data_IF_745260928125
#
_entry.id   IF_745260928125
#
_cell.length_a   1.000
_cell.length_b   1.000
_cell.length_c   1.000
_cell.angle_alpha   90.00
_cell.angle_beta   90.00
_cell.angle_gamma   90.00
#
_symmetry.space_group_name_H-M   'P 1'
#
loop_
_entity.id
_entity.type
_entity.pdbx_description
1 polymer ?
#
# COMPACT_ATOMS: atom_id res chain seq x y z
N UNK A 1 -39.77 -22.96 19.88
CA UNK A 1 -37.89 -22.99 19.63
C UNK A 1 -38.02 -21.65 20.65
N UNK A 2 -36.99 -21.42 20.83
CA UNK A 2 -36.33 -19.85 21.74
C UNK A 2 -36.44 -19.38 20.80
N UNK A 3 -35.95 -17.75 20.94
CA UNK A 3 -35.94 -16.94 20.32
C UNK A 3 -34.22 -16.88 19.74
N UNK A 4 -33.74 -17.75 21.23
CA UNK A 4 -31.86 -17.39 21.00
C UNK A 4 -31.64 -18.94 19.83
N UNK A 5 -32.46 -19.66 20.00
CA UNK A 5 -31.99 -21.14 19.36
C UNK A 5 -32.54 -20.57 17.95
N UNK A 6 -33.92 -19.80 17.20
CA UNK A 6 -33.99 -19.43 16.08
C UNK A 6 -32.88 -18.17 15.36
N UNK A 7 -32.55 -17.80 16.02
CA UNK A 7 -31.28 -16.41 16.18
C UNK A 7 -29.89 -17.58 15.38
N UNK A 8 -29.72 -18.43 16.24
CA UNK A 8 -28.75 -19.49 15.96
C UNK A 8 -28.83 -20.54 14.85
N UNK A 9 -29.90 -20.63 14.42
CA UNK A 9 -30.60 -21.51 13.16
C UNK A 9 -30.21 -20.64 11.92
N UNK A 10 -30.86 -19.26 12.23
CA UNK A 10 -30.57 -18.42 11.04
C UNK A 10 -29.04 -17.43 10.84
N UNK A 11 -28.28 -17.63 11.82
CA UNK A 11 -27.02 -17.13 11.60
C UNK A 11 -26.23 -17.87 10.74
N UNK A 12 -25.95 -19.38 12.16
CA UNK A 12 -25.43 -20.19 11.15
C UNK A 12 -25.49 -20.71 9.71
N UNK A 13 -26.89 -20.77 9.40
CA UNK A 13 -27.81 -21.21 7.99
C UNK A 13 -27.05 -20.46 7.36
N UNK A 14 -27.08 -18.74 7.69
CA UNK A 14 -26.49 -17.82 6.64
C UNK A 14 -25.06 -18.09 6.25
N UNK A 15 -24.41 -18.20 7.47
CA UNK A 15 -22.79 -18.11 7.55
C UNK A 15 -22.33 -19.16 6.79
N UNK A 16 -22.76 -20.69 6.58
CA UNK A 16 -22.67 -21.71 6.15
C UNK A 16 -22.93 -21.89 4.61
N UNK A 17 -24.20 -21.35 4.62
CA UNK A 17 -24.83 -21.01 3.13
C UNK A 17 -23.31 -19.85 2.33
N UNK A 18 -23.01 -19.27 2.94
CA UNK A 18 -22.16 -18.19 2.42
C UNK A 18 -20.94 -18.89 2.18
N UNK A 19 -20.18 -19.32 3.51
CA UNK A 19 -18.95 -20.04 3.23
C UNK A 19 -18.72 -21.28 1.95
N UNK A 20 -20.17 -21.97 2.36
CA UNK A 20 -19.92 -22.88 1.00
C UNK A 20 -20.39 -22.39 -0.34
N UNK A 21 -21.21 -20.82 -0.55
CA UNK A 21 -21.03 -20.43 -1.31
C UNK A 21 -19.46 -20.00 -2.56
N UNK A 22 -19.04 -19.25 -1.43
CA UNK A 22 -17.60 -18.52 -1.41
C UNK A 22 -16.67 -20.06 -1.95
N UNK A 23 -16.25 -20.83 -0.79
CA UNK A 23 -15.28 -21.36 -0.63
C UNK A 23 -15.30 -23.26 -0.82
N UNK A 24 -16.53 -23.22 -1.33
CA UNK A 24 -16.37 -24.71 -1.11
C UNK A 24 -16.87 -25.96 -0.03
N UNK A 25 -17.18 -27.06 0.06
CA UNK A 25 -17.43 -27.97 1.33
C UNK A 25 -16.17 -28.27 2.21
N UNK A 26 -15.00 -28.20 1.35
CA UNK A 26 -13.90 -28.54 2.49
C UNK A 26 -13.69 -27.63 3.48
N UNK A 27 -13.82 -26.17 2.97
CA UNK A 27 -14.04 -25.11 4.04
C UNK A 27 -14.97 -25.28 5.00
N UNK A 28 -16.06 -26.10 4.69
CA UNK A 28 -17.16 -26.11 5.93
C UNK A 28 -16.62 -26.98 6.99
N UNK A 29 -15.89 -28.34 6.72
CA UNK A 29 -15.17 -29.79 7.51
C UNK A 29 -14.46 -28.54 8.80
N UNK A 30 -13.46 -28.02 8.14
CA UNK A 30 -12.57 -27.05 8.55
C UNK A 30 -13.09 -26.31 9.52
N UNK A 31 -13.96 -25.52 9.47
CA UNK A 31 -14.73 -24.48 9.92
C UNK A 31 -15.60 -25.07 11.53
N UNK A 32 -16.37 -26.17 10.61
CA UNK A 32 -16.73 -27.65 12.05
C UNK A 32 -15.75 -28.06 13.14
N UNK A 33 -14.69 -28.33 12.61
CA UNK A 33 -13.59 -28.86 13.45
C UNK A 33 -13.02 -28.01 14.63
N UNK A 34 -12.94 -26.60 13.82
CA UNK A 34 -12.47 -25.06 14.36
C UNK A 34 -12.97 -24.69 15.86
N UNK A 35 -14.59 -24.88 15.01
CA UNK A 35 -15.62 -24.56 16.36
C UNK A 35 -15.47 -25.90 17.25
N UNK A 36 -15.39 -26.81 17.40
CA UNK A 36 -15.34 -27.69 18.14
C UNK A 36 -14.15 -27.72 19.07
N UNK A 37 -13.27 -27.51 18.56
CA UNK A 37 -11.58 -26.77 19.06
C UNK A 37 -12.05 -25.95 20.02
N UNK A 38 -12.35 -24.67 19.59
CA UNK A 38 -12.59 -23.55 20.29
C UNK A 38 -13.82 -23.79 21.35
N UNK A 39 -14.75 -24.55 20.86
CA UNK A 39 -15.58 -25.20 22.25
C UNK A 39 -15.12 -25.79 23.28
N UNK A 40 -14.23 -26.63 22.93
CA UNK A 40 -13.11 -27.23 24.60
C UNK A 40 -12.44 -26.11 24.90
N UNK A 41 -11.56 -25.39 24.43
CA UNK A 41 -11.53 -24.82 25.47
C UNK A 41 -12.21 -23.88 26.56
N UNK A 42 -12.97 -23.00 25.22
CA UNK A 42 -14.18 -22.39 25.75
C UNK A 42 -15.05 -22.96 26.61
N UNK A 43 -14.82 -24.30 27.20
CA UNK A 43 -15.44 -24.95 28.10
C UNK A 43 -14.51 -25.22 29.39
N UNK A 44 -13.07 -25.15 29.17
CA UNK A 44 -12.17 -25.06 30.30
C UNK A 44 -12.44 -23.73 30.87
N UNK A 45 -12.45 -22.65 29.94
CA UNK A 45 -12.16 -21.52 30.79
C UNK A 45 -13.64 -21.32 31.38
N UNK A 46 -14.79 -21.42 31.09
CA UNK A 46 -16.02 -21.31 31.43
C UNK A 46 -16.38 -22.09 32.78
N UNK A 47 -15.78 -23.84 32.91
CA UNK A 47 -15.42 -24.56 34.15
C UNK A 47 -15.06 -23.47 35.08
N UNK A 48 -13.74 -22.79 35.22
CA UNK A 48 -12.80 -22.56 36.15
C UNK A 48 -13.78 -20.96 36.83
N UNK A 49 -14.51 -20.22 35.56
CA UNK A 49 -15.55 -18.98 35.91
C UNK A 49 -16.41 -19.83 36.79
N UNK A 50 -16.90 -20.96 36.30
CA UNK A 50 -18.39 -21.13 37.36
C UNK A 50 -17.77 -21.77 38.46
N UNK A 51 -16.83 -22.19 38.27
CA UNK A 51 -16.32 -22.60 39.89
C UNK A 51 -15.93 -21.30 40.76
N UNK A 52 -15.02 -20.38 40.41
CA UNK A 52 -14.50 -19.30 41.00
C UNK A 52 -15.89 -18.41 41.35
N UNK A 53 -16.77 -18.42 40.73
CA UNK A 53 -18.14 -17.51 41.09
C UNK A 53 -19.16 -18.68 41.50
N UNK A 54 -19.38 -20.37 41.92
CA UNK A 54 -19.68 -20.72 42.39
C UNK A 54 -21.29 -20.95 42.04
N UNK A 55 -21.16 -20.67 40.92
CA UNK A 55 -22.14 -21.34 39.11
C UNK A 55 -22.71 -22.23 39.44
N UNK A 56 -23.81 -23.12 39.28
CA UNK A 56 -24.43 -24.23 38.55
C UNK A 56 -23.57 -24.43 37.40
N UNK A 57 -22.59 -25.68 37.11
CA UNK A 57 -22.78 -25.55 35.57
C UNK A 57 -23.99 -26.36 34.42
N UNK A 58 -23.88 -25.63 33.64
CA UNK A 58 -24.72 -25.94 32.66
C UNK A 58 -24.88 -27.20 31.63
N UNK A 59 -25.57 -28.21 31.65
CA UNK A 59 -25.97 -29.30 30.69
C UNK A 59 -24.58 -28.68 29.52
N UNK A 60 -24.43 -29.88 29.00
CA UNK A 60 -23.45 -30.47 27.53
C UNK A 60 -24.64 -29.20 26.66
N UNK A 61 -26.05 -29.93 26.56
CA UNK A 61 -26.27 -28.50 25.71
C UNK A 61 -26.97 -27.66 25.52
N UNK A 62 -27.01 -27.05 27.24
CA UNK A 62 -27.08 -25.48 27.34
C UNK A 62 -25.97 -24.63 27.23
N UNK A 63 -24.62 -25.18 27.59
CA UNK A 63 -23.27 -25.22 27.31
C UNK A 63 -22.85 -24.94 25.96
N UNK A 64 -23.32 -25.47 24.75
CA UNK A 64 -23.47 -25.62 23.27
C UNK A 64 -23.73 -24.43 23.12
N UNK A 65 -25.34 -24.52 23.47
CA UNK A 65 -26.08 -22.96 22.75
C UNK A 65 -25.42 -22.17 23.08
N UNK A 66 -24.82 -22.03 24.65
CA UNK A 66 -24.07 -20.78 25.24
C UNK A 66 -23.14 -20.08 24.55
N UNK A 67 -22.05 -21.32 24.29
CA UNK A 67 -21.31 -20.85 23.42
C UNK A 67 -20.95 -20.44 21.77
N UNK A 68 -21.72 -20.98 20.82
CA UNK A 68 -22.14 -20.87 19.90
C UNK A 68 -22.81 -19.54 20.12
N UNK A 69 -23.78 -19.43 20.87
CA UNK A 69 -24.61 -17.89 21.00
C UNK A 69 -23.12 -17.02 21.28
N UNK A 70 -22.29 -17.09 21.72
CA UNK A 70 -21.69 -15.70 22.44
C UNK A 70 -20.65 -15.67 20.95
N UNK A 71 -20.26 -16.93 20.40
CA UNK A 71 -19.18 -17.00 18.78
C UNK A 71 -20.13 -16.25 17.91
N UNK A 72 -21.72 -16.65 17.57
CA UNK A 72 -22.10 -16.00 16.94
C UNK A 72 -21.96 -14.41 17.22
N UNK A 73 -22.22 -14.24 18.48
CA UNK A 73 -22.82 -12.30 18.75
C UNK A 73 -21.12 -11.69 18.20
N UNK A 74 -20.18 -12.61 18.65
CA UNK A 74 -18.69 -11.96 18.74
C UNK A 74 -18.40 -11.56 17.09
N UNK A 75 -18.74 -12.56 16.25
CA UNK A 75 -18.64 -12.76 14.94
C UNK A 75 -19.40 -11.67 14.45
N UNK A 76 -20.53 -11.47 14.76
CA UNK A 76 -21.26 -10.44 14.15
C UNK A 76 -20.80 -8.88 14.81
N UNK A 77 -20.53 -9.00 15.69
CA UNK A 77 -19.40 -7.39 15.85
C UNK A 77 -18.16 -7.58 15.08
N UNK A 78 -17.45 -8.24 15.03
CA UNK A 78 -16.28 -8.21 14.19
C UNK A 78 -16.50 -8.24 12.70
N UNK A 79 -17.39 -8.52 12.23
CA UNK A 79 -17.87 -8.05 10.80
C UNK A 79 -18.50 -6.72 10.61
N UNK A 80 -19.13 -6.43 11.27
CA UNK A 80 -19.67 -5.24 11.59
C UNK A 80 -18.63 -4.49 11.88
N UNK A 81 -17.56 -4.54 12.35
CA UNK A 81 -16.71 -3.64 12.71
C UNK A 81 -15.92 -3.30 11.95
N UNK A 82 -15.32 -4.88 11.07
CA UNK A 82 -14.52 -4.71 9.63
C UNK A 82 -14.73 -3.77 8.52
N UNK A 83 -15.72 -4.45 7.98
CA UNK A 83 -16.83 -4.16 7.37
C UNK A 83 -16.95 -2.30 7.01
N UNK A 84 -17.30 -1.57 8.74
CA UNK A 84 -17.67 -0.43 8.57
C UNK A 84 -16.30 0.59 8.37
N UNK A 85 -15.33 -0.25 9.09
CA UNK A 85 -13.95 0.53 8.74
C UNK A 85 -13.78 0.14 7.27
N UNK A 86 -13.71 -0.47 6.44
CA UNK A 86 -13.66 -0.98 5.20
C UNK A 86 -14.22 0.14 4.33
N UNK A 87 -15.84 -0.30 4.58
CA UNK A 87 -16.84 0.99 3.73
C UNK A 87 -15.91 2.37 4.21
N UNK A 88 -15.88 2.49 5.55
CA UNK A 88 -15.25 4.41 6.08
C UNK A 88 -14.12 4.38 5.45
N UNK A 89 -12.93 3.69 4.97
CA UNK A 89 -11.74 3.72 4.12
C UNK A 89 -12.23 4.10 2.72
N UNK A 90 -13.09 3.31 2.75
CA UNK A 90 -13.14 3.21 1.14
C UNK A 90 -14.40 4.75 0.75
N UNK A 91 -15.25 4.46 1.10
CA UNK A 91 -16.32 5.59 0.49
C UNK A 91 -16.93 6.88 1.67
N UNK A 92 -16.09 6.70 2.87
CA UNK A 92 -16.34 8.45 4.22
C UNK A 92 -14.92 9.16 3.36
N UNK A 93 -14.05 8.42 3.92
CA UNK A 93 -12.56 8.88 3.86
C UNK A 93 -11.30 8.67 3.21
N UNK A 94 -11.88 8.23 2.02
CA UNK A 94 -10.69 7.79 1.21
C UNK A 94 -9.36 8.73 1.23
N UNK A 95 -8.15 7.53 1.37
CA UNK A 95 -7.01 8.49 0.63
C UNK A 95 -7.43 9.83 -0.21
N UNK A 96 -6.20 10.46 0.16
CA UNK A 96 -6.13 12.03 -0.71
C UNK A 96 -4.31 11.90 -1.06
N UNK A 97 -4.38 12.46 -2.47
CA UNK A 97 -2.87 12.34 -2.85
C UNK A 97 -2.70 14.17 -3.02
N UNK A 98 -2.39 14.87 -2.49
CA UNK A 98 -1.75 15.86 -2.47
C UNK A 98 -0.60 16.68 -4.09
N UNK A 99 -1.31 17.73 -4.43
CA UNK A 99 -0.48 18.45 -4.99
C UNK A 99 -0.11 19.96 -5.01
N UNK A 100 1.09 20.06 -4.20
CA UNK A 100 1.45 21.13 -3.51
C UNK A 100 1.99 22.15 -4.60
N UNK A 101 1.46 23.74 -4.57
CA UNK A 101 2.07 24.53 -5.03
C UNK A 101 2.99 25.08 -4.21
N UNK A 102 4.21 25.54 -4.33
CA UNK A 102 5.20 26.05 -3.47
C UNK A 102 5.98 27.32 -4.39
N UNK A 103 5.98 28.04 -3.56
CA UNK A 103 7.00 29.16 -4.11
C UNK A 103 8.37 29.99 -3.19
N UNK A 104 9.21 30.70 -3.81
CA UNK A 104 10.35 31.21 -2.86
C UNK A 104 10.12 32.76 -3.30
N UNK A 105 8.58 33.34 -4.51
CA UNK A 105 8.30 34.27 -5.02
C UNK A 105 9.30 34.68 -6.55
N UNK A 106 10.58 33.84 -6.58
CA UNK A 106 10.70 33.52 -8.23
C UNK A 106 10.54 32.06 -9.09
N UNK A 107 10.24 31.57 -8.42
CA UNK A 107 10.31 29.91 -8.65
C UNK A 107 8.51 29.91 -8.48
N UNK A 108 8.35 28.67 -9.12
CA UNK A 108 6.77 28.65 -8.55
C UNK A 108 7.09 26.83 -8.94
N UNK A 109 6.45 26.12 -8.10
CA UNK A 109 6.44 24.43 -8.50
C UNK A 109 5.01 23.95 -7.83
N UNK A 110 4.95 23.12 -8.83
CA UNK A 110 3.77 22.22 -8.77
C UNK A 110 4.16 21.03 -8.55
N UNK A 111 4.23 20.44 -6.90
CA UNK A 111 4.61 18.93 -6.87
C UNK A 111 3.41 18.28 -7.06
N UNK A 112 3.42 17.23 -7.59
CA UNK A 112 2.12 16.16 -7.95
C UNK A 112 2.87 14.90 -7.34
N UNK A 113 1.86 14.17 -5.66
CA UNK A 113 2.33 13.52 -5.53
C UNK A 113 2.15 11.96 -6.37
N UNK A 114 3.03 11.24 -6.70
CA UNK A 114 2.51 9.93 -7.28
C UNK A 114 2.56 8.75 -6.97
N UNK A 115 2.32 7.27 -7.13
CA UNK A 115 2.60 6.60 -6.98
C UNK A 115 2.52 5.30 -7.92
N UNK A 116 3.06 4.32 -8.25
CA UNK A 116 2.99 3.39 -9.35
C UNK A 116 1.57 2.61 -9.71
N UNK A 117 0.99 2.53 -8.75
CA UNK A 117 -0.67 2.03 -9.07
C UNK A 117 -1.43 2.91 -8.49
N UNK A 118 -2.45 3.42 -9.46
CA UNK A 118 -3.47 4.24 -9.16
C UNK A 118 -5.10 3.92 -9.68
N UNK A 119 -5.98 4.79 -9.99
CA UNK A 119 -7.14 4.57 -10.49
C UNK A 119 -7.07 5.25 -11.99
N UNK A 120 -7.98 4.92 -13.06
CA UNK A 120 -7.75 5.93 -13.92
C UNK A 120 -8.33 7.40 -14.12
N UNK A 121 -9.00 7.15 -13.42
CA UNK A 121 -9.34 8.66 -12.97
C UNK A 121 -8.40 9.73 -12.24
N UNK A 122 -6.97 9.37 -11.61
CA UNK A 122 -6.22 9.77 -10.91
C UNK A 122 -5.18 10.40 -12.17
N UNK A 123 -5.07 9.05 -13.02
CA UNK A 123 -3.78 9.63 -14.25
C UNK A 123 -4.24 9.98 -14.99
N UNK A 124 -5.75 9.85 -15.20
CA UNK A 124 -6.68 10.81 -16.75
C UNK A 124 -6.53 12.29 -15.63
N UNK A 125 -6.52 12.87 -14.32
CA UNK A 125 -6.48 14.20 -13.82
C UNK A 125 -4.90 14.46 -14.05
N UNK A 126 -3.72 13.56 -13.90
CA UNK A 126 -2.66 14.28 -14.00
C UNK A 126 -2.87 14.15 -15.82
N UNK A 127 -2.96 13.59 -16.42
CA UNK A 127 -2.47 13.88 -17.52
C UNK A 127 -3.13 15.34 -17.91
N UNK A 128 -4.35 15.46 -17.71
CA UNK A 128 -5.20 16.82 -18.18
C UNK A 128 -4.59 17.99 -17.37
N UNK A 129 -3.41 17.68 -16.32
CA UNK A 129 -3.19 18.85 -15.51
C UNK A 129 -1.52 19.40 -16.36
N UNK A 130 -0.91 18.04 -16.59
CA UNK A 130 -0.10 18.44 -17.63
C UNK A 130 -0.23 19.15 -19.07
N UNK A 131 -1.22 18.61 -19.26
CA UNK A 131 -1.70 19.36 -20.99
C UNK A 131 -1.81 20.80 -20.83
N UNK A 132 -2.05 21.09 -19.16
CA UNK A 132 -2.93 22.63 -18.64
C UNK A 132 -1.67 23.28 -17.92
N UNK A 133 -0.78 22.95 -17.33
CA UNK A 133 0.15 23.58 -16.47
C UNK A 133 1.27 23.86 -18.05
N UNK A 134 1.59 22.72 -18.77
CA UNK A 134 1.87 23.20 -20.30
C UNK A 134 2.05 24.13 -21.08
N UNK A 135 0.81 24.38 -21.40
CA UNK A 135 -0.24 25.77 -21.78
C UNK A 135 0.43 26.73 -20.93
N UNK A 136 0.61 27.20 -19.89
CA UNK A 136 0.76 28.03 -18.81
C UNK A 136 2.49 27.73 -18.52
N UNK A 137 3.54 27.11 -19.59
CA UNK A 137 4.83 27.62 -19.67
C UNK A 137 5.19 26.54 -18.37
N UNK A 138 4.52 26.06 -17.96
CA UNK A 138 5.76 25.05 -17.04
C UNK A 138 6.23 24.09 -17.60
N UNK A 139 7.67 23.88 -17.13
CA UNK A 139 8.59 22.34 -17.53
C UNK A 139 8.06 21.06 -16.94
N UNK A 140 8.02 20.20 -17.63
CA UNK A 140 7.97 18.97 -16.63
C UNK A 140 9.14 18.23 -15.88
N UNK A 141 8.83 17.99 -14.85
CA UNK A 141 10.28 16.89 -14.41
C UNK A 141 9.49 15.76 -13.57
N UNK A 142 9.78 14.70 -14.10
CA UNK A 142 9.46 13.67 -13.85
C UNK A 142 10.46 12.49 -13.41
N UNK A 143 9.91 11.95 -12.41
CA UNK A 143 10.32 10.41 -11.93
C UNK A 143 10.79 9.27 -12.73
N UNK A 144 11.92 8.77 -12.88
CA UNK A 144 11.85 7.64 -13.76
C UNK A 144 13.41 7.02 -13.29
N UNK A 145 13.50 6.25 -12.89
CA UNK A 145 15.28 5.74 -12.03
C UNK A 145 15.46 5.15 -13.73
N UNK A 146 16.82 5.49 -14.45
CA UNK A 146 16.87 4.65 -15.41
C UNK A 146 17.38 3.26 -15.24
N UNK A 147 17.42 1.77 -15.83
CA UNK A 147 18.16 0.89 -15.99
C UNK A 147 19.61 0.96 -15.78
N UNK A 148 20.18 0.03 -14.55
CA UNK A 148 21.95 0.06 -14.54
C UNK A 148 22.28 -1.02 -15.38
N UNK A 149 23.12 -0.98 -15.36
CA UNK A 149 23.80 -2.75 -16.03
C UNK A 149 23.40 -3.95 -15.60
N UNK A 150 23.17 -5.18 -16.22
CA UNK A 150 22.53 -6.46 -15.94
C UNK A 150 23.20 -6.98 -14.61
N UNK A 151 24.46 -6.40 -14.14
CA UNK A 151 24.82 -7.01 -12.75
C UNK A 151 23.94 -5.84 -11.48
N UNK A 152 24.29 -4.54 -11.98
CA UNK A 152 23.45 -3.58 -10.71
C UNK A 152 22.41 -3.69 -10.86
N UNK A 153 21.61 -4.45 -11.94
CA UNK A 153 19.92 -4.53 -11.60
C UNK A 153 19.90 -5.81 -10.84
N UNK A 154 20.99 -6.78 -10.86
CA UNK A 154 20.72 -7.79 -10.21
C UNK A 154 21.29 -7.70 -8.51
N UNK A 155 21.93 -6.68 -8.42
CA UNK A 155 22.13 -6.63 -7.09
C UNK A 155 21.11 -5.93 -6.65
N UNK A 156 20.52 -4.85 -7.25
CA UNK A 156 19.75 -3.79 -6.46
C UNK A 156 18.36 -4.80 -6.51
N UNK A 157 17.85 -5.14 -7.08
CA UNK A 157 16.70 -6.18 -6.89
C UNK A 157 17.09 -7.24 -5.64
N UNK A 158 18.08 -7.88 -5.37
CA UNK A 158 19.37 -8.40 -3.73
C UNK A 158 18.69 -7.35 -2.96
N UNK A 159 19.04 -6.49 -2.52
CA UNK A 159 19.21 -5.38 -2.01
C UNK A 159 17.63 -5.22 -1.81
N UNK A 160 16.37 -4.64 -2.61
CA UNK A 160 15.80 -4.23 -2.30
C UNK A 160 14.54 -6.18 -2.26
N UNK A 161 15.28 -7.16 -2.03
CA UNK A 161 14.78 -8.55 -1.47
C UNK A 161 13.68 -9.13 -2.48
N UNK A 162 12.94 -8.18 -3.63
CA UNK A 162 12.09 -8.48 -4.39
C UNK A 162 12.64 -8.34 -5.60
N UNK A 163 11.99 -9.03 -6.66
CA UNK A 163 12.54 -8.73 -8.13
C UNK A 163 12.12 -7.42 -8.66
N UNK A 164 12.51 -6.45 -8.84
CA UNK A 164 11.64 -5.57 -9.72
C UNK A 164 11.69 -5.26 -10.88
N UNK A 165 10.70 -5.41 -11.07
CA UNK A 165 9.88 -4.71 -12.54
C UNK A 165 8.77 -4.67 -12.84
N UNK A 166 8.48 -3.68 -14.19
CA UNK A 166 7.41 -3.19 -14.85
C UNK A 166 6.41 -3.79 -14.55
N UNK A 167 6.22 -5.43 -14.99
CA UNK A 167 5.29 -6.24 -14.57
C UNK A 167 4.65 -6.15 -13.21
N UNK A 168 5.84 -6.49 -12.43
CA UNK A 168 5.56 -6.34 -10.90
C UNK A 168 4.39 -5.38 -10.72
N UNK A 169 4.16 -4.13 -10.79
CA UNK A 169 3.15 -3.15 -11.03
C UNK A 169 1.81 -3.58 -11.49
N UNK A 170 1.87 -4.09 -13.10
CA UNK A 170 0.86 -4.12 -13.70
C UNK A 170 0.19 -5.99 -13.07
N UNK A 171 0.77 -6.63 -11.90
CA UNK A 171 -0.04 -7.89 -11.66
C UNK A 171 -0.79 -7.11 -10.26
N UNK A 172 0.45 -6.50 -9.45
CA UNK A 172 0.03 -5.57 -8.04
C UNK A 172 -1.64 -5.39 -8.85
N UNK A 173 -1.37 -4.70 -9.68
CA UNK A 173 -2.89 -3.64 -9.91
C UNK A 173 -3.93 -4.17 -10.28
N UNK A 174 -3.95 -5.30 -10.85
CA UNK A 174 -5.10 -6.42 -10.79
C UNK A 174 -5.79 -6.44 -9.14
N UNK A 175 -4.60 -7.20 -7.93
CA UNK A 175 -5.23 -6.52 -6.89
C UNK A 175 -5.75 -5.76 -6.47
N UNK A 176 -6.13 -4.78 -6.70
CA UNK A 176 -6.65 -3.65 -6.10
C UNK A 176 -7.41 -3.08 -7.15
N UNK A 177 -7.80 -3.62 -8.24
CA UNK A 177 -8.47 -2.97 -8.99
C UNK A 177 -8.45 -1.69 -10.01
N UNK A 178 -6.87 -1.36 -9.94
CA UNK A 178 -6.31 -0.36 -10.28
C UNK A 178 -5.08 -0.44 -11.21
N UNK A 179 -4.55 0.83 -11.97
CA UNK A 179 -3.88 0.33 -13.28
C UNK A 179 -2.41 1.00 -12.34
N UNK A 180 -1.30 0.60 -13.41
CA UNK A 180 -0.04 1.22 -13.20
C UNK A 180 0.47 2.02 -13.86
N UNK A 181 0.92 3.25 -13.65
CA UNK A 181 1.16 4.44 -14.45
C UNK A 181 2.13 4.00 -15.26
N UNK A 182 1.61 4.50 -16.77
CA UNK A 182 2.50 4.79 -17.68
C UNK A 182 2.71 5.75 -18.71
N UNK A 183 3.71 5.88 -18.33
CA UNK A 183 5.01 7.23 -18.94
C UNK A 183 4.38 8.10 -19.92
N UNK A 184 3.76 7.11 -21.42
CA UNK A 184 3.29 7.78 -22.61
C UNK A 184 2.10 8.35 -22.24
N UNK A 185 1.04 8.58 -21.46
CA UNK A 185 0.29 9.42 -20.81
C UNK A 185 0.68 10.31 -20.78
N UNK A 186 1.81 10.87 -20.44
CA UNK A 186 2.28 11.98 -19.33
C UNK A 186 3.51 13.24 -20.29
N UNK A 187 4.10 12.22 -20.94
CA UNK A 187 5.20 12.71 -21.42
C UNK A 187 5.38 13.55 -22.54
N UNK A 188 5.69 14.33 -23.14
CA UNK A 188 5.49 15.13 -24.43
C UNK A 188 4.47 15.16 -24.96
N UNK A 189 3.40 15.34 -24.37
CA UNK A 189 2.20 15.46 -24.53
C UNK A 189 1.71 17.01 -25.60
N UNK A 190 2.40 18.09 -24.94
CA UNK A 190 2.61 19.50 -25.29
C UNK A 190 3.84 20.32 -26.07
N UNK A 191 4.79 19.37 -25.85
CA UNK A 191 5.90 20.37 -25.89
C UNK A 191 6.72 18.98 -25.70
N UNK A 192 8.59 19.70 -25.78
CA UNK A 192 9.77 18.86 -25.75
C UNK A 192 10.28 19.57 -24.89
N UNK A 193 9.23 19.84 -23.72
CA UNK A 193 10.19 20.44 -22.36
C UNK A 193 9.80 19.39 -21.19
N UNK A 194 10.70 18.09 -21.40
CA UNK A 194 10.40 17.60 -20.10
C UNK A 194 11.81 16.77 -19.93
N UNK A 195 11.92 16.87 -18.56
CA UNK A 195 13.38 16.57 -17.99
C UNK A 195 12.88 15.19 -16.69
N UNK A 196 13.57 14.36 -17.04
CA UNK A 196 13.91 13.11 -16.43
C UNK A 196 15.27 13.88 -15.30
N UNK A 197 14.33 14.06 -13.95
CA UNK A 197 15.21 14.89 -13.08
C UNK A 197 15.10 13.80 -12.06
N UNK A 198 16.20 12.55 -12.31
CA UNK A 198 16.30 10.69 -11.21
C UNK A 198 17.39 10.44 -11.59
N UNK A 199 17.85 9.62 -10.70
CA UNK A 199 19.00 8.88 -11.01
C UNK A 199 19.10 7.22 -11.64
N UNK A 200 20.04 6.99 -11.87
CA UNK A 200 20.32 5.29 -12.19
C UNK A 200 20.23 4.38 -10.97
N UNK A 201 20.37 2.94 -11.66
CA UNK A 201 20.42 2.31 -10.70
C UNK A 201 21.65 1.91 -10.51
N UNK A 202 22.63 2.28 -11.62
CA UNK A 202 24.08 2.17 -11.44
C UNK A 202 24.43 2.95 -10.19
N UNK A 203 24.07 4.72 -9.97
CA UNK A 203 24.42 5.02 -9.08
C UNK A 203 24.04 5.21 -7.67
N UNK A 204 22.85 4.42 -7.80
CA UNK A 204 21.83 3.65 -6.65
C UNK A 204 23.11 2.67 -5.54
N UNK A 205 22.71 1.94 -6.68
CA UNK A 205 24.10 0.66 -5.96
C UNK A 205 25.70 1.27 -6.03
N UNK A 206 26.37 2.36 -6.50
CA UNK A 206 27.11 3.03 -6.00
C UNK A 206 27.33 3.53 -4.69
N UNK A 207 26.33 4.14 -4.60
CA UNK A 207 26.20 5.20 -3.41
C UNK A 207 25.55 3.96 -1.99
N UNK A 208 25.13 3.24 -2.21
CA UNK A 208 24.61 1.91 -1.34
C UNK A 208 25.85 1.10 -1.03
N UNK A 209 26.69 1.21 -1.62
CA UNK A 209 27.98 0.14 -1.68
C UNK A 209 28.83 1.12 -1.21
N UNK A 210 29.06 2.20 -1.43
CA UNK A 210 30.19 3.41 -0.93
C UNK A 210 29.46 3.69 0.92
N UNK A 211 28.04 3.44 0.98
CA UNK A 211 27.63 4.26 2.63
C UNK A 211 27.77 3.17 3.36
N UNK A 212 27.45 1.76 2.71
CA UNK A 212 27.39 0.51 3.85
C UNK A 212 28.28 -0.35 3.81
N UNK A 213 29.35 0.02 2.49
CA UNK A 213 30.91 -0.61 2.41
C UNK A 213 31.11 -2.06 3.58
N UNK A 214 31.37 -1.49 4.85
CA UNK A 214 31.80 -2.02 5.81
C UNK A 214 30.44 -2.98 6.44
N UNK A 215 29.17 -2.67 6.25
CA UNK A 215 28.17 -3.72 6.56
C UNK A 215 28.61 -4.79 5.35
N UNK A 216 28.14 -4.54 4.04
CA UNK A 216 28.53 -5.06 3.30
C UNK A 216 29.61 -6.47 2.79
N UNK A 217 30.96 -6.11 3.62
CA UNK A 217 31.42 -7.13 3.47
C UNK A 217 31.14 -8.38 5.28
N UNK A 218 30.71 -7.88 5.81
CA UNK A 218 30.16 -8.82 6.66
C UNK A 218 28.22 -9.51 5.82
N UNK A 219 27.66 -8.56 5.42
CA UNK A 219 26.88 -8.63 4.95
C UNK A 219 26.94 -9.38 3.96
N UNK A 220 27.82 -9.51 2.68
CA UNK A 220 27.79 -10.58 1.71
C UNK A 220 28.41 -11.63 2.22
N UNK A 221 28.57 -12.30 3.39
CA UNK A 221 28.62 -13.61 3.98
C UNK A 221 26.81 -13.85 4.44
N UNK A 222 26.17 -13.31 4.65
CA UNK A 222 24.61 -12.96 4.87
C UNK A 222 23.55 -12.77 3.51
N UNK A 223 24.32 -12.07 2.78
CA UNK A 223 23.54 -12.06 1.19
C UNK A 223 23.78 -12.91 0.28
N UNK A 224 24.41 -14.12 1.01
CA UNK A 224 24.37 -15.37 0.29
C UNK A 224 22.96 -16.07 0.68
N UNK A 225 22.03 -16.32 -0.11
CA UNK A 225 21.36 -17.07 -0.11
C UNK A 225 19.63 -16.44 -0.61
N UNK A 226 19.25 -15.56 -0.28
CA UNK A 226 18.17 -15.16 -0.31
C UNK A 226 17.43 -14.83 -1.76
N UNK A 227 17.31 -15.97 -2.61
CA UNK A 227 16.39 -14.98 -3.91
C UNK A 227 15.56 -14.33 -3.25
N UNK A 228 15.46 -13.04 -4.56
CA UNK A 228 14.58 -12.24 -4.14
C UNK A 228 12.96 -12.76 -4.61
N UNK A 229 12.46 -12.38 -3.51
CA UNK A 229 10.78 -12.46 -3.63
C UNK A 229 10.28 -12.27 -5.44
N UNK A 230 9.40 -13.34 -5.52
CA UNK A 230 9.08 -13.18 -6.97
C UNK A 230 7.61 -12.81 -6.85
N UNK A 231 7.28 -11.34 -6.67
CA UNK A 231 5.79 -10.67 -6.38
C UNK A 231 5.15 -11.14 -7.94
N UNK A 232 5.60 -10.94 -8.78
CA UNK A 232 4.58 -11.88 -10.40
C UNK A 232 4.13 -13.17 -9.74
N UNK A 233 5.14 -14.01 -9.49
CA UNK A 233 4.44 -15.29 -9.20
C UNK A 233 3.46 -15.57 -7.92
N UNK A 234 4.00 -14.86 -7.00
CA UNK A 234 2.79 -14.73 -6.19
C UNK A 234 1.36 -14.27 -6.38
N UNK A 235 1.32 -13.12 -7.13
CA UNK A 235 0.29 -12.26 -7.23
C UNK A 235 -0.45 -13.17 -8.52
N UNK A 236 -0.26 -13.85 -9.41
CA UNK A 236 -0.56 -14.97 -10.60
C UNK A 236 -0.87 -16.56 -9.35
N UNK A 237 -0.36 -16.66 -8.48
CA UNK A 237 -1.01 -17.69 -7.85
C UNK A 237 -2.09 -17.04 -7.37
N UNK A 238 -2.10 -15.68 -6.38
CA UNK A 238 -3.66 -15.42 -6.10
C UNK A 238 -4.74 -15.56 -6.72
N UNK A 239 -4.14 -14.42 -7.97
CA UNK A 239 -5.55 -14.38 -9.31
C UNK A 239 -5.90 -15.75 -9.58
N UNK A 240 -4.84 -16.91 -9.72
CA UNK A 240 -5.68 -17.80 -10.39
C UNK A 240 -6.45 -18.34 -9.22
N UNK A 241 -6.18 -18.35 -8.25
CA UNK A 241 -7.26 -19.38 -6.72
C UNK A 241 -8.35 -18.35 -6.78
N UNK A 242 -8.40 -17.43 -7.28
CA UNK A 242 -10.03 -16.58 -6.66
C UNK A 242 -10.58 -16.57 -7.58
N UNK A 243 -12.04 -16.81 -7.33
CA UNK A 243 -13.22 -16.57 -8.67
C UNK A 243 -13.31 -15.29 -8.63
N UNK A 244 -14.04 -14.73 -9.27
CA UNK A 244 -14.81 -13.38 -10.29
C UNK A 244 -15.49 -12.58 -8.57
N UNK A 245 -15.80 -13.24 -7.90
CA UNK A 245 -16.90 -13.14 -6.73
C UNK A 245 -16.03 -12.98 -5.44
N UNK A 246 -15.06 -13.92 -5.10
CA UNK A 246 -13.94 -13.37 -4.29
C UNK A 246 -12.81 -12.26 -4.38
N UNK A 247 -12.27 -12.19 -5.67
CA UNK A 247 -11.83 -11.38 -6.31
C UNK A 247 -12.21 -9.87 -5.63
N UNK A 248 -13.40 -9.39 -6.18
CA UNK A 248 -14.32 -8.63 -5.63
C UNK A 248 -14.28 -7.77 -4.55
N UNK A 249 -14.57 -8.94 -3.41
CA UNK A 249 -14.15 -8.83 -1.96
C UNK A 249 -12.83 -8.39 -1.63
N UNK A 250 -11.65 -9.46 -1.92
CA UNK A 250 -10.70 -9.09 -1.76
C UNK A 250 -10.03 -7.58 -2.42
N UNK A 251 -10.02 -7.25 -3.63
CA UNK A 251 -10.01 -6.04 -4.20
C UNK A 251 -10.65 -4.85 -3.20
N UNK A 252 -11.95 -4.94 -2.67
CA UNK A 252 -12.67 -3.98 -1.80
C UNK A 252 -11.98 -3.44 -0.36
N UNK A 253 -11.90 -5.01 0.03
CA UNK A 253 -10.34 -4.95 1.47
C UNK A 253 -9.35 -4.22 1.16
N UNK A 254 -8.81 -4.90 0.09
CA UNK A 254 -7.29 -4.35 -0.38
C UNK A 254 -7.44 -3.05 -0.61
N UNK A 255 -8.66 -2.04 -1.08
CA UNK A 255 -8.42 -0.85 -1.68
C UNK A 255 -8.43 0.01 -0.13
N UNK A 256 -9.77 -0.54 0.81
CA UNK A 256 -9.77 -0.05 2.43
C UNK A 256 -8.03 0.20 3.11
N UNK A 257 -7.77 -1.07 3.09
CA UNK A 257 -5.97 -1.07 3.48
C UNK A 257 -4.73 -0.19 2.97
N UNK A 258 -5.17 0.02 1.55
CA UNK A 258 -4.39 1.01 0.66
C UNK A 258 -4.54 2.65 1.18
N UNK A 259 -6.01 2.57 1.59
CA UNK A 259 -6.56 3.58 1.89
C UNK A 259 -5.98 3.66 3.33
N UNK A 260 -6.29 3.13 3.96
CA UNK A 260 -5.44 3.51 5.55
C UNK A 260 -3.47 3.60 5.80
N UNK A 261 -3.18 3.01 4.88
CA UNK A 261 -1.88 3.44 5.11
C UNK A 261 -1.59 4.34 4.32
N UNK A 262 -1.86 4.83 3.03
CA UNK A 262 -1.32 6.12 2.52
C UNK A 262 -2.32 7.27 3.40
N UNK A 263 -2.79 7.57 4.38
CA UNK A 263 -3.40 8.37 5.50
C UNK A 263 -2.22 8.16 6.39
N UNK A 264 -1.57 7.63 7.47
CA UNK A 264 -1.33 7.00 8.23
C UNK A 264 0.80 7.22 7.59
N UNK A 265 1.51 8.28 8.07
CA UNK A 265 2.75 8.29 7.94
C UNK A 265 3.71 6.96 8.92
N UNK A 266 3.11 6.96 9.79
CA UNK A 266 3.35 5.85 10.83
C UNK A 266 3.69 4.56 10.63
N UNK A 267 2.56 4.21 9.85
CA UNK A 267 2.02 2.75 8.93
C UNK A 267 3.08 2.16 7.57
N UNK A 268 3.33 3.64 6.93
CA UNK A 268 4.53 3.71 5.96
C UNK A 268 5.79 3.50 6.51
N UNK A 269 6.45 4.20 7.52
CA UNK A 269 7.74 4.09 8.18
C UNK A 269 7.78 2.59 8.29
N UNK A 270 6.30 1.84 9.53
CA UNK A 270 6.90 0.57 9.76
C UNK A 270 6.92 -0.33 8.72
N UNK A 271 6.39 -0.37 7.37
CA UNK A 271 6.25 -1.09 6.45
C UNK A 271 7.72 -0.93 5.79
N UNK A 272 8.24 0.08 5.57
CA UNK A 272 9.07 0.34 5.07
C UNK A 272 10.64 -0.21 5.98
N UNK A 273 10.19 0.00 7.49
CA UNK A 273 11.52 -0.61 8.19
C UNK A 273 11.43 -2.63 8.21
N UNK A 274 9.99 -2.95 8.11
CA UNK A 274 10.04 -4.15 7.86
C UNK A 274 10.17 -4.73 7.16
N UNK A 275 10.51 -4.58 5.77
CA UNK A 275 11.01 -4.82 4.22
C UNK A 275 12.24 -5.22 4.58
N UNK A 276 12.77 -4.86 5.66
CA UNK A 276 14.49 -5.18 5.17
C UNK A 276 15.28 -4.45 4.54
N UNK A 277 14.84 -3.62 3.64
CA UNK A 277 15.57 -3.05 2.45
C UNK A 277 15.38 -1.04 3.19
N UNK A 278 15.36 -1.09 4.33
CA UNK A 278 15.81 0.43 5.10
C UNK A 278 16.82 1.26 4.50
N UNK A 279 18.22 0.43 4.41
CA UNK A 279 19.06 1.16 3.68
C UNK A 279 19.41 1.38 2.27
N UNK A 280 18.69 0.45 1.08
CA UNK A 280 18.35 1.17 0.46
C UNK A 280 16.90 1.77 0.09
N UNK A 281 16.20 1.88 0.80
CA UNK A 281 14.72 3.00 0.62
C UNK A 281 16.23 4.62 1.17
N UNK A 282 16.41 4.52 1.99
CA UNK A 282 17.83 5.53 2.33
C UNK A 282 18.30 6.09 1.37
N UNK A 283 18.71 4.92 0.57
CA UNK A 283 19.46 5.77 -0.52
C UNK A 283 18.43 6.10 -1.39
N UNK A 284 17.80 5.74 -2.20
CA UNK A 284 16.45 5.99 -3.22
C UNK A 284 15.78 7.13 -2.36
N UNK A 285 15.44 7.68 -1.26
CA UNK A 285 14.65 8.48 -0.97
C UNK A 285 15.55 9.99 -0.85
N UNK A 286 17.26 9.76 -0.15
CA UNK A 286 17.48 10.66 0.09
C UNK A 286 18.78 11.34 -0.97
N UNK A 287 19.03 10.27 -1.84
CA UNK A 287 19.85 10.96 -3.22
C UNK A 287 18.83 11.43 -4.31
N UNK A 288 17.72 10.86 -4.73
CA UNK A 288 16.52 11.19 -5.04
C UNK A 288 16.13 12.77 -5.05
N UNK A 289 15.78 12.81 -3.84
CA UNK A 289 15.49 14.04 -3.24
C UNK A 289 16.61 15.36 -3.28
N UNK A 290 17.88 14.91 -3.25
CA UNK A 290 18.57 15.75 -3.43
C UNK A 290 19.17 16.39 -5.04
N UNK A 291 18.83 15.72 -5.43
CA UNK A 291 18.98 15.40 -7.26
C UNK A 291 17.54 16.71 -7.40
N UNK A 292 16.27 16.31 -7.14
CA UNK A 292 15.33 17.25 -7.44
C UNK A 292 15.56 18.58 -6.73
N UNK A 293 15.91 18.58 -5.51
CA UNK A 293 16.06 19.94 -5.16
C UNK A 293 17.14 20.78 -5.97
N UNK A 294 18.29 20.08 -6.23
CA UNK A 294 19.08 20.95 -6.94
C UNK A 294 18.46 21.01 -8.49
N UNK A 295 17.96 20.21 -8.83
CA UNK A 295 17.69 20.61 -10.34
C UNK A 295 16.64 22.31 -10.27
N UNK A 296 15.60 22.20 -9.53
CA UNK A 296 14.48 22.72 -9.07
C UNK A 296 15.51 24.22 -8.49
N UNK A 297 16.39 24.58 -7.76
CA UNK A 297 17.02 25.54 -7.95
C UNK A 297 18.37 25.90 -8.77
N UNK A 298 18.89 25.39 -9.25
CA UNK A 298 19.84 25.32 -10.61
C UNK A 298 19.24 25.83 -11.98
N UNK A 299 18.12 25.15 -11.96
CA UNK A 299 17.17 25.53 -13.59
C UNK A 299 17.11 26.89 -13.51
N UNK A 300 17.07 27.33 -14.96
CA UNK A 300 16.45 28.82 -15.48
C UNK A 300 14.59 28.99 -15.17
N UNK A 301 14.25 27.73 -15.62
CA UNK A 301 12.96 27.50 -15.61
C UNK A 301 12.57 28.25 -14.13
N UNK A 302 11.61 29.23 -14.29
CA UNK A 302 10.50 29.38 -13.43
C UNK A 302 9.43 29.24 -12.97
N UNK A 303 8.66 27.96 -13.80
CA UNK A 303 7.64 27.24 -13.57
C UNK A 303 8.12 25.49 -13.93
N UNK A 304 7.61 24.83 -13.01
CA UNK A 304 8.00 23.46 -12.63
C UNK A 304 6.79 22.73 -12.44
N UNK A 305 6.15 22.10 -13.05
CA UNK A 305 5.20 21.16 -12.95
C UNK A 305 6.25 19.45 -12.29
N UNK A 306 6.15 19.04 -11.21
CA UNK A 306 6.79 17.67 -11.01
C UNK A 306 6.01 16.81 -10.86
N UNK A 307 6.28 15.39 -11.45
CA UNK A 307 5.11 13.91 -11.18
C UNK A 307 6.91 13.77 -10.23
N UNK A 308 6.39 13.12 -9.10
CA UNK A 308 7.32 12.53 -8.19
C UNK A 308 6.41 11.74 -7.22
N UNK A 309 6.95 10.42 -6.50
CA UNK A 309 6.81 9.73 -5.77
C UNK A 309 6.11 10.45 -4.31
N UNK A 310 4.94 10.32 -3.43
CA UNK A 310 4.20 11.29 -2.27
C UNK A 310 5.36 10.88 -1.19
N UNK A 311 6.36 10.17 -0.91
CA UNK A 311 7.44 10.16 -0.35
C UNK A 311 8.67 11.26 -0.36
N UNK A 312 8.51 11.90 -1.46
CA UNK A 312 9.36 12.84 -1.68
C UNK A 312 8.99 14.25 -1.27
N UNK A 313 7.98 14.90 -1.24
CA UNK A 313 7.78 15.77 -0.94
C UNK A 313 8.55 16.36 0.02
N UNK A 314 7.36 16.03 1.22
CA UNK A 314 8.63 16.74 2.53
C UNK A 314 10.01 16.77 2.67
N UNK A 315 10.68 15.99 2.15
CA UNK A 315 12.21 16.30 1.91
C UNK A 315 12.64 16.92 0.69
N UNK A 316 12.51 16.80 0.15
CA UNK A 316 12.72 18.01 -1.28
C UNK A 316 12.28 19.32 -0.36
N UNK A 317 10.99 19.91 -0.21
CA UNK A 317 10.78 20.88 0.52
C UNK A 317 11.50 21.46 1.76
N UNK A 318 12.33 20.43 2.25
CA UNK A 318 13.30 20.86 3.45
C UNK A 318 14.30 21.13 3.22
N UNK A 319 14.86 21.02 1.91
CA UNK A 319 16.12 21.08 1.13
C UNK A 319 15.98 22.36 0.50
N UNK A 320 14.96 22.51 -0.11
CA UNK A 320 14.32 23.90 -0.67
C UNK A 320 14.60 25.17 0.33
N UNK A 321 13.76 24.65 1.58
CA UNK A 321 13.76 25.85 2.64
C UNK A 321 15.34 25.85 3.17
N UNK A 322 15.84 25.02 3.17
CA UNK A 322 17.44 25.28 4.21
C UNK A 322 18.46 26.21 3.08
N UNK A 323 17.95 26.21 1.73
CA UNK A 323 18.95 27.10 0.95
C UNK A 323 18.01 28.69 0.13
N UNK A 324 16.91 28.71 0.71
CA UNK A 324 15.90 29.63 0.49
C UNK A 324 14.54 29.88 1.54
N UNK A 325 14.97 30.66 2.62
CA UNK A 325 13.69 30.46 3.89
C UNK A 325 12.42 30.85 3.07
N UNK A 326 12.39 31.77 2.08
CA UNK A 326 11.38 32.23 1.06
C UNK A 326 10.38 31.22 0.81
N UNK A 327 11.13 30.16 0.39
CA UNK A 327 9.88 28.70 -0.18
C UNK A 327 8.90 28.95 1.09
N UNK A 328 7.84 28.74 0.53
CA UNK A 328 6.34 28.71 0.78
C UNK A 328 5.50 27.64 0.09
N UNK A 329 4.48 26.77 0.98
CA UNK A 329 3.31 26.13 0.50
C UNK A 329 2.20 27.21 0.11
N UNK A 330 2.05 27.35 -1.11
CA UNK A 330 0.74 28.52 -1.30
C UNK A 330 -0.52 27.84 -1.61
N UNK A 331 -0.61 26.42 -1.80
CA UNK A 331 -2.07 25.89 -2.09
C UNK A 331 -1.31 24.49 -1.91
N UNK A 332 -2.49 23.63 -1.81
CA UNK A 332 -2.98 22.24 -1.96
C UNK A 332 -4.31 21.63 -2.50
N UNK A 333 -3.87 21.32 -3.75
CA UNK A 333 -5.08 20.54 -4.34
C UNK A 333 -5.31 19.12 -3.85
N UNK A 334 -6.33 18.24 -3.66
CA UNK A 334 -6.30 16.92 -3.16
C UNK A 334 -7.01 16.25 -4.59
N UNK A 335 -6.43 15.27 -4.36
CA UNK A 335 -7.07 13.79 -5.89
C UNK A 335 -7.04 12.93 -5.26
N UNK A 336 -8.01 11.92 -5.81
CA UNK A 336 -8.56 10.81 -4.66
C UNK A 336 -8.00 9.33 -5.93
N UNK A 337 -6.89 8.98 -5.28
CA UNK A 337 -6.34 7.59 -5.96
C UNK A 337 -7.01 6.24 -6.11
N UNK A 338 -7.69 6.36 -5.35
CA UNK A 338 -8.71 5.02 -5.00
C UNK A 338 -9.63 5.64 -5.16
N UNK A 339 -10.80 5.18 -6.46
CA UNK A 339 -12.36 5.47 -5.76
C UNK A 339 -13.02 4.50 -6.11
#
# INVERSE_FOLDING_TARGET
MSKKTIFLAIFYSILFSTTFYISWISWLFDSILLLAFYSILFYGIYFLYSKLRKRKLKSAREYLLYFYSRIAVFMLIILWFFWSLFYYENSISPAKLPEYTISNGKKIVKFQGMAHIWSDDFYGNIRNNVITYKKDWFVLFFEWVKPGNAVNNEKFNKMLGIKFSKQTYIDLSKLYWLREQRNNEFLWLVNTDDFNVDTTIDEIVSQYEAKYWVVTKMQNQIIKQETPFDVEKYVAEIVSTFNDREMKILIYVNRAIMNFIVKSQTIQDFALEKSGSKNVFDIILNNRNKILATEIQETEHKKMYVLYGLLHFKWVFNILQKSDPNWQIVSVKYYYPVK
#
